data_IF_883769302914
#
_entry.id   IF_883769302914
#
_cell.length_a   1.000
_cell.length_b   1.000
_cell.length_c   1.000
_cell.angle_alpha   90.00
_cell.angle_beta   90.00
_cell.angle_gamma   90.00
#
_symmetry.space_group_name_H-M   'P 1'
#
loop_
_entity.id
_entity.type
_entity.pdbx_description
1 polymer ?
#
# COMPACT_ATOMS: atom_id res chain seq x y z
N UNK A 1 -24.98 -5.65 1.49
CA UNK A 1 -25.12 -7.54 2.24
C UNK A 1 -25.75 -7.61 3.49
N UNK A 2 -26.54 -8.31 4.09
CA UNK A 2 -26.46 -8.90 5.34
C UNK A 2 -25.05 -9.26 6.51
N UNK A 3 -24.89 -8.68 7.38
CA UNK A 3 -23.59 -9.12 8.37
C UNK A 3 -23.39 -10.10 8.49
N UNK A 4 -24.47 -11.36 8.60
CA UNK A 4 -24.08 -11.98 8.92
C UNK A 4 -23.52 -13.42 8.03
N UNK A 5 -24.08 -13.21 6.50
CA UNK A 5 -23.29 -14.08 5.73
C UNK A 5 -22.36 -13.88 5.12
N UNK A 6 -22.06 -12.48 5.63
CA UNK A 6 -20.13 -12.28 5.72
C UNK A 6 -19.47 -13.06 6.60
N UNK A 7 -19.63 -12.58 7.76
CA UNK A 7 -19.02 -13.81 8.96
C UNK A 7 -19.19 -14.68 8.54
N UNK A 8 -20.26 -15.36 8.23
CA UNK A 8 -20.12 -16.88 7.78
C UNK A 8 -19.46 -17.17 6.99
N UNK A 9 -19.09 -16.47 5.50
CA UNK A 9 -18.38 -16.74 4.63
C UNK A 9 -16.81 -16.38 4.88
N UNK A 10 -16.44 -15.41 5.39
CA UNK A 10 -15.44 -14.96 6.34
C UNK A 10 -14.63 -16.27 6.91
N UNK A 11 -15.54 -16.78 7.82
CA UNK A 11 -15.21 -17.90 9.35
C UNK A 11 -14.98 -19.18 8.04
N UNK A 12 -15.92 -19.27 7.37
CA UNK A 12 -15.91 -20.81 6.14
C UNK A 12 -14.34 -20.54 5.63
N UNK A 13 -13.74 -19.39 5.38
CA UNK A 13 -12.96 -19.06 4.74
C UNK A 13 -11.77 -19.64 5.53
N UNK A 14 -11.48 -18.84 7.01
CA UNK A 14 -10.89 -19.24 7.75
C UNK A 14 -10.73 -20.25 7.68
N UNK A 15 -11.76 -21.40 8.45
CA UNK A 15 -11.30 -22.74 8.83
C UNK A 15 -10.82 -23.70 7.47
N UNK A 16 -11.46 -22.78 6.03
CA UNK A 16 -10.91 -23.27 5.37
C UNK A 16 -8.83 -23.13 5.32
N UNK A 17 -8.79 -22.09 5.32
CA UNK A 17 -7.38 -21.82 5.40
C UNK A 17 -6.93 -22.23 6.66
N UNK A 18 -7.50 -22.87 7.47
CA UNK A 18 -6.87 -23.15 8.77
C UNK A 18 -6.33 -24.72 8.57
N UNK A 19 -7.03 -25.55 7.96
CA UNK A 19 -6.91 -27.30 7.70
C UNK A 19 -6.36 -27.21 6.41
N UNK A 20 -6.69 -26.74 5.36
CA UNK A 20 -6.34 -27.16 3.96
C UNK A 20 -5.05 -26.35 3.13
N UNK A 21 -4.50 -24.99 4.25
CA UNK A 21 -2.98 -24.54 3.51
C UNK A 21 -2.10 -23.85 5.08
N UNK A 22 -2.23 -22.87 5.78
CA UNK A 22 -1.88 -23.09 7.03
C UNK A 22 -2.33 -22.52 7.93
N UNK A 23 -2.17 -22.50 9.44
CA UNK A 23 -2.56 -21.84 10.83
C UNK A 23 -1.96 -20.32 10.34
N UNK A 24 -0.94 -19.95 9.73
CA UNK A 24 -0.12 -18.80 9.52
C UNK A 24 -1.16 -17.79 8.25
N UNK A 25 -1.53 -18.60 7.42
CA UNK A 25 -2.32 -18.03 6.48
C UNK A 25 -3.75 -17.39 7.46
N UNK A 26 -4.40 -18.59 7.67
CA UNK A 26 -6.11 -18.27 8.81
C UNK A 26 -5.92 -17.06 9.35
N UNK A 27 -4.74 -16.62 10.24
CA UNK A 27 -4.20 -15.79 11.22
C UNK A 27 -4.12 -14.22 10.59
N UNK A 28 -3.20 -14.85 9.51
CA UNK A 28 -3.29 -13.59 8.48
C UNK A 28 -4.52 -12.94 7.80
N UNK A 29 -5.44 -13.47 7.45
CA UNK A 29 -7.06 -13.12 6.71
C UNK A 29 -7.27 -12.22 8.09
N UNK A 30 -7.27 -13.12 9.22
CA UNK A 30 -8.01 -11.94 10.40
C UNK A 30 -7.37 -10.59 10.47
N UNK A 31 -5.89 -10.68 10.56
CA UNK A 31 -5.20 -9.63 10.34
C UNK A 31 -5.00 -8.48 9.46
N UNK A 32 -5.72 -8.87 8.03
CA UNK A 32 -6.27 -8.15 6.71
C UNK A 32 -7.28 -7.93 7.15
N UNK A 33 -8.48 -8.62 7.71
CA UNK A 33 -9.41 -8.19 8.83
C UNK A 33 -9.38 -7.14 8.93
N UNK A 34 -8.83 -6.95 9.76
CA UNK A 34 -8.83 -5.68 10.98
C UNK A 34 -8.25 -4.54 10.12
N UNK A 35 -7.20 -4.84 9.19
CA UNK A 35 -6.61 -3.91 8.48
C UNK A 35 -7.77 -3.18 7.32
N UNK A 36 -8.31 -3.83 7.20
CA UNK A 36 -9.51 -3.26 6.62
C UNK A 36 -10.75 -2.38 7.04
N UNK A 37 -10.87 -3.19 8.08
CA UNK A 37 -12.09 -2.81 9.44
C UNK A 37 -11.50 -1.59 9.83
N UNK A 38 -9.94 -1.19 9.82
CA UNK A 38 -9.07 -0.01 10.23
C UNK A 38 -9.35 1.02 9.24
N UNK A 39 -8.71 0.91 8.25
CA UNK A 39 -8.33 1.53 7.32
C UNK A 39 -10.58 2.40 6.41
N UNK A 40 -11.17 1.49 6.40
CA UNK A 40 -12.56 1.67 6.39
C UNK A 40 -13.02 2.90 7.11
N UNK A 41 -13.30 1.75 8.51
CA UNK A 41 -13.91 2.56 9.73
C UNK A 41 -13.72 4.31 10.08
N UNK A 42 -11.79 4.18 9.97
CA UNK A 42 -11.04 5.61 10.88
C UNK A 42 -11.46 6.38 9.22
N UNK A 43 -11.64 6.25 8.08
CA UNK A 43 -11.58 6.39 6.76
C UNK A 43 -9.95 7.16 6.50
N UNK A 44 -9.71 5.99 6.94
CA UNK A 44 -8.18 6.44 7.01
C UNK A 44 -7.24 6.07 5.44
N UNK A 45 -7.51 7.39 4.45
CA UNK A 45 -6.75 7.83 3.45
C UNK A 45 -5.51 7.95 3.13
N UNK A 46 -4.56 7.45 2.70
CA UNK A 46 -3.20 7.55 2.37
C UNK A 46 -3.20 9.01 1.52
N UNK A 47 -3.84 8.75 0.45
CA UNK A 47 -4.57 9.63 -1.00
C UNK A 47 -5.30 10.74 -0.31
N UNK A 48 -6.37 10.64 0.54
CA UNK A 48 -6.86 11.51 1.30
C UNK A 48 -5.87 12.09 1.79
N UNK A 49 -5.32 12.16 3.31
CA UNK A 49 -4.93 12.35 3.75
C UNK A 49 -3.62 14.13 2.80
N UNK A 50 -2.69 13.75 2.06
CA UNK A 50 -2.24 14.20 1.08
C UNK A 50 -2.80 15.06 0.64
N UNK A 51 -4.25 15.04 0.06
CA UNK A 51 -5.02 16.06 -0.90
C UNK A 51 -5.46 16.74 -0.24
N UNK A 52 -6.01 16.56 1.09
CA UNK A 52 -6.70 17.58 2.16
C UNK A 52 -5.46 18.61 2.62
N UNK A 53 -4.40 18.33 3.27
CA UNK A 53 -3.11 19.08 2.58
C UNK A 53 -2.98 19.84 2.01
N UNK A 54 -3.28 19.44 0.54
CA UNK A 54 -2.91 20.60 -0.57
C UNK A 54 -3.92 21.21 -0.80
N UNK A 55 -5.33 20.82 -0.30
CA UNK A 55 -6.38 21.71 -1.11
C UNK A 55 -6.53 22.64 0.10
N UNK A 56 -6.99 21.74 1.16
CA UNK A 56 -7.31 23.16 2.32
C UNK A 56 -6.42 22.92 3.57
N UNK A 57 -5.07 23.06 3.24
CA UNK A 57 -4.24 23.13 4.03
C UNK A 57 -4.43 22.37 5.54
N UNK A 58 -5.39 20.96 5.31
CA UNK A 58 -5.83 20.24 6.62
C UNK A 58 -4.89 19.13 7.18
N UNK A 59 -3.79 19.51 8.12
CA UNK A 59 -2.28 18.41 8.53
C UNK A 59 -3.30 17.32 9.07
N UNK A 60 -4.21 16.95 9.59
CA UNK A 60 -4.52 15.78 10.25
C UNK A 60 -4.33 14.55 9.95
N UNK A 61 -4.64 14.43 8.12
CA UNK A 61 -4.65 13.01 7.65
C UNK A 61 -2.88 13.13 7.50
N UNK A 62 -1.93 13.94 7.30
CA UNK A 62 -0.61 13.87 7.16
C UNK A 62 -0.17 13.47 8.47
N UNK A 63 -0.61 14.37 9.45
CA UNK A 63 -0.37 14.07 10.73
C UNK A 63 -0.83 12.51 11.50
N UNK A 64 -1.74 12.17 10.98
CA UNK A 64 -2.10 10.69 11.51
C UNK A 64 -1.12 9.89 10.55
N UNK A 65 -0.58 9.72 9.64
CA UNK A 65 0.28 9.10 8.63
C UNK A 65 1.31 9.17 9.30
N UNK A 66 1.96 10.31 9.66
CA UNK A 66 3.46 10.00 10.66
C UNK A 66 3.05 9.84 12.12
N UNK A 67 2.02 9.80 12.69
CA UNK A 67 1.83 8.69 13.81
C UNK A 67 2.19 7.17 13.65
N UNK A 68 1.64 6.99 12.59
CA UNK A 68 1.46 5.39 11.70
C UNK A 68 2.93 4.97 11.60
N UNK A 69 3.40 5.96 10.91
CA UNK A 69 5.40 5.43 10.71
C UNK A 69 6.18 5.40 11.81
N UNK A 70 5.40 6.36 12.81
CA UNK A 70 6.17 6.92 13.96
C UNK A 70 6.12 5.27 15.16
N UNK A 71 4.75 4.63 15.28
CA UNK A 71 4.47 3.64 15.97
C UNK A 71 4.92 2.07 15.67
N UNK A 72 4.59 2.22 14.15
CA UNK A 72 5.34 1.02 13.50
C UNK A 72 6.77 0.90 13.16
N UNK A 73 7.51 2.27 13.15
CA UNK A 73 8.86 2.05 13.10
C UNK A 73 9.65 2.01 14.53
N UNK A 74 8.66 2.35 15.74
CA UNK A 74 9.26 1.98 17.08
C UNK A 74 8.92 0.26 17.47
N UNK A 75 8.71 -0.41 16.47
CA UNK A 75 7.78 -1.70 16.82
C UNK A 75 8.93 -2.70 15.96
N UNK A 76 8.82 -2.18 14.47
CA UNK A 76 9.48 -3.17 13.34
C UNK A 76 10.88 -2.95 13.60
N UNK A 77 11.85 -1.96 13.89
CA UNK A 77 13.50 -1.97 14.02
C UNK A 77 13.85 -2.57 15.21
N UNK A 78 13.12 -2.56 16.62
CA UNK A 78 13.78 -3.38 17.31
C UNK A 78 13.52 -4.95 17.02
N UNK A 79 12.31 -5.43 16.19
CA UNK A 79 12.03 -6.47 15.94
C UNK A 79 13.03 -6.98 14.80
N UNK A 80 13.30 -6.62 13.71
CA UNK A 80 14.41 -6.38 12.72
C UNK A 80 15.94 -6.39 12.95
N UNK A 81 16.30 -6.08 14.38
CA UNK A 81 17.81 -5.88 14.95
C UNK A 81 17.88 -7.32 15.91
N UNK A 82 16.35 -8.07 16.18
CA UNK A 82 16.53 -9.10 17.26
C UNK A 82 16.12 -10.50 16.87
N UNK A 83 15.21 -10.43 15.45
CA UNK A 83 14.69 -11.87 14.97
C UNK A 83 15.34 -11.70 13.07
N UNK A 84 16.34 -12.85 13.27
CA UNK A 84 16.80 -12.49 11.78
C UNK A 84 15.83 -13.56 10.58
N UNK A 85 15.05 -13.93 10.86
CA UNK A 85 14.25 -14.40 10.51
C UNK A 85 13.01 -13.32 9.41
N UNK A 86 12.97 -12.47 10.10
CA UNK A 86 11.91 -11.24 9.52
C UNK A 86 12.83 -9.94 8.44
N UNK A 87 12.45 -9.97 7.25
CA UNK A 87 12.92 -9.31 6.56
C UNK A 87 12.45 -7.56 6.62
N UNK A 88 13.85 -6.83 6.38
CA UNK A 88 12.88 -5.55 5.72
C UNK A 88 12.19 -5.06 3.98
N UNK A 89 11.26 -4.24 4.27
CA UNK A 89 11.22 -3.43 2.86
C UNK A 89 12.49 -2.94 2.50
N UNK A 90 13.23 -3.88 1.78
CA UNK A 90 14.27 -2.77 1.11
C UNK A 90 14.73 -2.66 -0.67
N UNK A 91 14.57 -1.34 -1.02
CA UNK A 91 14.56 -1.37 -2.77
C UNK A 91 15.99 -0.24 -2.74
N UNK A 92 16.34 -0.34 -3.98
CA UNK A 92 17.21 0.26 -4.49
C UNK A 92 16.98 2.51 -4.83
N UNK A 93 17.66 3.02 -4.34
CA UNK A 93 17.57 4.37 -4.82
C UNK A 93 17.72 4.24 -6.07
N UNK A 94 17.19 4.72 -7.29
CA UNK A 94 17.15 4.46 -8.56
C UNK A 94 15.99 5.28 -9.42
N UNK A 95 16.38 5.48 -10.87
CA UNK A 95 15.91 6.39 -11.57
C UNK A 95 14.44 5.52 -11.63
N UNK A 96 14.52 4.39 -11.73
CA UNK A 96 12.99 3.65 -10.96
C UNK A 96 12.19 3.96 -10.36
N UNK A 97 12.73 4.57 -8.90
CA UNK A 97 12.21 4.40 -8.01
C UNK A 97 11.56 6.10 -7.98
N UNK A 98 12.40 6.80 -8.54
CA UNK A 98 12.16 8.76 -8.51
C UNK A 98 10.79 8.49 -9.62
N UNK A 99 10.87 8.37 -11.12
CA UNK A 99 10.08 8.16 -11.89
C UNK A 99 9.05 7.63 -11.39
N UNK A 100 8.99 6.24 -10.95
CA UNK A 100 8.15 5.78 -10.37
C UNK A 100 7.09 6.16 -9.38
N UNK A 101 7.68 6.59 -8.30
CA UNK A 101 6.74 7.39 -7.06
C UNK A 101 6.08 8.75 -7.62
N UNK A 102 7.12 9.34 -8.38
CA UNK A 102 6.60 10.38 -8.93
C UNK A 102 5.18 10.26 -9.43
N UNK A 103 4.92 9.11 -10.74
CA UNK A 103 3.71 8.49 -11.45
C UNK A 103 2.92 8.38 -10.43
N UNK A 104 3.56 7.46 -9.42
CA UNK A 104 2.63 6.82 -8.65
C UNK A 104 1.64 7.43 -7.96
N UNK A 105 2.05 9.12 -7.21
CA UNK A 105 2.03 10.11 -7.07
C UNK A 105 0.93 10.81 -7.48
N UNK A 106 0.75 11.04 -8.86
CA UNK A 106 -0.08 11.58 -9.37
C UNK A 106 -1.09 10.75 -10.31
N UNK A 107 -1.21 9.41 -10.25
CA UNK A 107 -2.07 8.82 -10.60
C UNK A 107 -3.03 8.07 -9.61
N UNK A 108 -2.54 8.39 -8.12
CA UNK A 108 -3.19 7.67 -7.22
C UNK A 108 -4.60 8.65 -6.49
N UNK A 109 -4.20 9.96 -6.86
CA UNK A 109 -4.88 11.09 -6.76
C UNK A 109 -6.37 11.37 -7.86
N UNK A 110 -6.13 10.98 -9.20
CA UNK A 110 -7.01 10.48 -10.45
C UNK A 110 -7.69 9.34 -9.88
N UNK A 111 -7.00 7.87 -9.63
CA UNK A 111 -7.44 6.90 -9.35
C UNK A 111 -8.62 6.93 -7.78
N UNK A 112 -8.22 7.93 -6.80
CA UNK A 112 -8.93 8.36 -5.63
C UNK A 112 -8.62 6.88 -4.49
N UNK A 113 -7.53 6.71 -5.01
CA UNK A 113 -7.28 5.60 -3.81
C UNK A 113 -5.51 5.07 -4.48
N UNK A 114 -4.72 4.93 -3.03
CA UNK A 114 -3.44 4.16 -3.61
C UNK A 114 -3.56 2.48 -4.04
N UNK A 115 -3.10 1.74 -3.61
CA UNK A 115 -2.78 0.56 -3.40
C UNK A 115 -3.93 -0.26 -2.70
N UNK A 116 -3.81 -0.39 -1.25
CA UNK A 116 -5.06 -0.44 -0.32
C UNK A 116 -5.78 0.66 -0.29
N UNK A 117 -5.29 1.89 -0.88
CA UNK A 117 -6.82 2.39 -1.00
C UNK A 117 -7.75 2.16 -2.07
N UNK A 118 -7.64 1.51 -3.08
CA UNK A 118 -8.40 1.15 -3.77
C UNK A 118 -9.19 -0.23 -3.45
N UNK A 119 -8.34 -1.05 -2.87
CA UNK A 119 -8.84 -1.87 -2.49
C UNK A 119 -9.91 -1.85 -1.20
N UNK A 120 -9.69 -1.29 -0.19
CA UNK A 120 -11.08 -1.40 0.39
C UNK A 120 -11.88 0.02 0.15
N UNK A 121 -11.69 0.49 -0.76
CA UNK A 121 -12.63 1.59 -1.39
C UNK A 121 -13.75 0.68 -2.10
N UNK A 122 -13.49 -0.42 -3.05
CA UNK A 122 -13.70 -1.16 -3.59
C UNK A 122 -14.55 -2.18 -2.46
N UNK A 123 -14.19 -2.69 -1.19
CA UNK A 123 -15.20 -3.09 -0.69
C UNK A 123 -15.80 -2.15 -0.09
N UNK A 124 -15.87 -0.81 0.25
CA UNK A 124 -17.06 0.17 0.78
C UNK A 124 -17.97 -0.15 -0.65
N UNK A 125 -17.66 -0.71 -1.82
CA UNK A 125 -18.65 -0.63 -2.70
C UNK A 125 -18.46 0.59 -4.15
N UNK A 126 -17.30 1.50 -3.98
CA UNK A 126 -17.30 2.54 -5.04
C UNK A 126 -16.97 1.88 -6.06
N UNK A 127 -17.78 1.84 -7.31
CA UNK A 127 -17.35 1.17 -8.66
C UNK A 127 -16.24 1.75 -9.64
N UNK A 128 -15.82 2.58 -8.96
CA UNK A 128 -14.37 2.86 -9.83
C UNK A 128 -13.13 2.16 -9.29
N UNK A 129 -13.37 2.17 -8.02
CA UNK A 129 -12.13 1.20 -7.44
C UNK A 129 -12.19 0.26 -7.59
N UNK A 130 -13.13 -0.61 -7.53
CA UNK A 130 -13.71 -2.11 -7.84
C UNK A 130 -13.30 -2.22 -9.27
N UNK A 131 -13.51 -1.04 -10.45
CA UNK A 131 -13.00 -1.25 -11.90
C UNK A 131 -11.43 -1.33 -11.92
N UNK A 132 -11.06 -0.64 -11.22
CA UNK A 132 -9.40 -0.41 -10.99
C UNK A 132 -8.68 -1.81 -10.65
N UNK A 133 -9.15 -2.35 -10.12
CA UNK A 133 -8.06 -3.98 -9.60
C UNK A 133 -7.29 -4.80 -10.57
N UNK A 134 -8.95 -5.00 -11.51
CA UNK A 134 -8.03 -5.69 -12.39
C UNK A 134 -6.98 -4.93 -13.26
N UNK A 135 -6.87 -3.56 -13.88
CA UNK A 135 -6.17 -2.71 -14.30
C UNK A 135 -4.85 -2.63 -13.91
N UNK A 136 -4.65 -2.22 -12.57
CA UNK A 136 -3.92 -2.41 -11.55
C UNK A 136 -3.20 -3.26 -11.16
N UNK A 137 -3.50 -4.53 -11.00
CA UNK A 137 -2.95 -5.82 -11.56
C UNK A 137 -2.08 -5.81 -12.39
N UNK A 138 -3.01 -5.60 -14.05
CA UNK A 138 -2.04 -5.86 -15.22
C UNK A 138 -1.06 -4.69 -14.73
N UNK A 139 -1.32 -3.75 -15.14
CA UNK A 139 0.14 -2.91 -14.50
C UNK A 139 1.04 -3.12 -14.02
N UNK A 140 0.72 -4.05 -12.52
CA UNK A 140 1.54 -4.62 -11.72
C UNK A 140 2.43 -5.79 -12.09
N UNK A 141 1.57 -6.29 -12.59
CA UNK A 141 2.38 -7.12 -13.38
C UNK A 141 3.53 -6.71 -14.47
N UNK A 142 3.24 -5.88 -15.79
CA UNK A 142 3.61 -4.99 -17.03
C UNK A 142 5.16 -4.71 -15.93
N UNK A 143 4.57 -3.44 -14.80
CA UNK A 143 5.85 -2.92 -14.11
C UNK A 143 6.73 -4.02 -13.42
N UNK A 144 6.75 -4.97 -13.44
CA UNK A 144 7.48 -6.10 -12.93
C UNK A 144 7.92 -6.84 -14.06
N UNK A 145 7.48 -6.71 -15.24
CA UNK A 145 8.26 -7.49 -16.40
C UNK A 145 9.17 -6.47 -16.87
N UNK A 146 8.69 -5.22 -16.66
CA UNK A 146 9.94 -4.05 -17.44
C UNK A 146 11.05 -3.58 -16.42
N UNK A 147 10.94 -4.10 -15.21
CA UNK A 147 11.61 -3.69 -14.14
C UNK A 147 12.98 -3.50 -14.14
N UNK A 148 13.78 -4.41 -14.62
CA UNK A 148 15.11 -4.52 -14.98
C UNK A 148 15.54 -3.63 -15.89
N UNK A 149 14.92 -3.47 -17.23
CA UNK A 149 15.43 -2.20 -17.98
C UNK A 149 15.34 -0.80 -17.25
N UNK A 150 14.27 -0.91 -16.65
CA UNK A 150 14.03 0.64 -15.48
C UNK A 150 15.53 0.57 -14.52
N UNK A 151 15.92 0.36 -14.40
CA UNK A 151 16.90 -0.55 -13.44
C UNK A 151 18.46 -0.22 -13.82
N UNK A 152 18.87 -0.65 -15.31
CA UNK A 152 19.59 -0.40 -16.16
C UNK A 152 19.81 0.97 -16.62
N UNK A 153 18.88 2.08 -15.89
CA UNK A 153 19.01 3.43 -16.22
C UNK A 153 19.68 4.14 -14.90
N UNK A 154 20.07 3.01 -14.08
CA UNK A 154 20.80 3.62 -12.75
C UNK A 154 20.30 3.53 -12.04
N UNK A 155 20.62 2.65 -10.57
CA UNK A 155 20.71 2.22 -9.38
C UNK A 155 21.93 1.95 -8.83
N UNK A 156 21.85 2.56 -7.24
CA UNK A 156 22.89 2.18 -6.03
C UNK A 156 22.33 0.40 -5.61
N UNK A 157 22.94 0.15 -4.58
CA UNK A 157 22.81 -0.76 -3.52
C UNK A 157 21.74 -0.56 -2.77
N UNK A 158 20.70 -1.05 -2.45
CA UNK A 158 19.40 -0.63 -1.43
C UNK A 158 20.37 -0.52 0.02
N UNK A 159 20.11 0.87 0.52
CA UNK A 159 20.43 1.37 2.05
C UNK A 159 19.44 0.82 3.05
N UNK A 160 20.12 -0.09 4.30
CA UNK A 160 19.39 -0.02 5.68
C UNK A 160 19.93 0.51 6.61
N UNK A 161 19.33 1.73 6.88
CA UNK A 161 19.40 2.56 8.00
C UNK A 161 19.86 1.65 9.43
N UNK A 162 19.63 0.57 9.44
CA UNK A 162 19.86 0.22 11.03
C UNK A 162 20.93 -0.78 10.69
N UNK A 163 21.40 -1.74 9.23
CA UNK A 163 22.59 -2.50 8.80
C UNK A 163 23.48 -1.12 8.93
N UNK A 164 23.50 -0.10 8.53
CA UNK A 164 24.73 1.13 8.33
C UNK A 164 25.17 1.91 10.00
N UNK A 165 23.82 2.34 10.62
CA UNK A 165 23.63 2.73 11.76
C UNK A 165 24.10 2.19 13.22
N UNK A 166 23.26 0.76 12.76
CA UNK A 166 22.34 0.06 14.43
C UNK A 166 21.08 0.77 14.51
N UNK A 167 20.24 -0.49 14.79
CA UNK A 167 18.58 -0.14 15.33
C UNK A 167 17.91 1.19 16.00
N UNK A 168 19.09 1.60 17.20
CA UNK A 168 18.95 2.69 17.77
C UNK A 168 19.27 4.13 17.11
N UNK A 169 20.20 3.98 16.53
CA UNK A 169 20.36 5.47 15.69
C UNK A 169 19.28 5.20 14.12
N UNK A 170 18.62 4.52 13.53
CA UNK A 170 17.96 4.43 12.70
C UNK A 170 16.73 4.81 12.89
N UNK A 171 16.22 4.54 14.19
CA UNK A 171 14.97 5.02 14.85
C UNK A 171 14.53 6.15 15.19
N UNK A 172 16.15 6.93 15.46
CA UNK A 172 16.35 8.15 15.86
C UNK A 172 16.36 9.04 14.46
N UNK A 173 17.00 8.53 13.76
CA UNK A 173 16.94 9.23 11.87
C UNK A 173 15.52 9.36 11.79
N UNK A 174 14.66 7.68 11.93
CA UNK A 174 13.43 7.97 11.74
C UNK A 174 12.54 9.60 12.53
N UNK A 175 12.64 8.94 13.65
CA UNK A 175 11.56 9.60 14.15
C UNK A 175 12.10 11.69 13.85
N UNK A 176 13.86 11.68 13.70
CA UNK A 176 14.34 13.23 13.23
C UNK A 176 13.78 13.61 12.00
N UNK A 177 13.34 12.43 10.97
CA UNK A 177 12.68 12.40 9.42
C UNK A 177 11.52 13.17 9.99
N UNK A 178 10.75 11.78 10.23
CA UNK A 178 9.15 12.63 10.82
C UNK A 178 9.09 13.91 11.11
N UNK A 179 9.46 14.17 12.57
CA UNK A 179 9.71 15.69 13.08
C UNK A 179 9.79 16.30 12.15
N UNK A 180 10.85 16.42 11.35
CA UNK A 180 11.29 17.51 10.38
C UNK A 180 10.09 17.80 8.95
N UNK A 181 9.54 16.34 8.24
CA UNK A 181 8.62 16.61 7.53
C UNK A 181 7.60 17.37 8.20
N UNK A 182 6.69 16.93 9.36
CA UNK A 182 5.91 17.83 10.36
C UNK A 182 6.14 19.18 10.36
N UNK A 183 7.68 20.03 11.18
CA UNK A 183 7.66 21.25 10.94
C UNK A 183 7.58 21.57 9.59
N UNK A 184 8.14 20.94 8.64
CA UNK A 184 7.97 21.76 6.91
C UNK A 184 6.43 21.60 7.03
N UNK A 185 5.20 20.67 7.37
CA UNK A 185 3.86 20.94 7.09
C UNK A 185 3.37 22.55 8.25
N UNK A 186 3.96 22.28 9.03
CA UNK A 186 3.36 23.26 10.02
C UNK A 186 3.81 24.78 9.59
N UNK A 187 4.72 25.07 9.29
CA UNK A 187 5.57 26.11 8.05
C UNK A 187 4.43 26.45 6.90
N UNK A 188 4.06 25.47 6.05
CA UNK A 188 2.90 25.71 5.54
C UNK A 188 1.96 25.71 5.48
N UNK A 189 1.36 25.39 6.36
CA UNK A 189 -0.37 25.21 6.70
C UNK A 189 -0.16 26.33 7.70
N UNK A 190 0.41 27.30 8.50
CA UNK A 190 0.54 28.32 9.14
C UNK A 190 -0.21 28.14 10.38
N UNK A 191 -0.41 28.72 11.48
CA UNK A 191 -1.24 28.85 12.73
C UNK A 191 -2.86 28.23 12.86
N UNK A 192 -3.39 28.02 13.62
CA UNK A 192 -4.83 27.92 14.12
C UNK A 192 -5.54 26.74 13.86
N UNK A 193 -4.68 25.61 13.34
CA UNK A 193 -5.52 24.89 12.57
C UNK A 193 -5.22 23.60 12.98
N UNK A 194 -6.31 22.77 13.38
CA UNK A 194 -5.96 21.29 14.50
C UNK A 194 -4.89 20.09 13.33
N UNK A 195 -4.13 19.67 14.32
CA UNK A 195 -3.37 18.68 13.81
C UNK A 195 -3.41 17.07 14.33
N UNK A 196 -4.71 17.09 15.48
CA UNK A 196 -5.28 15.71 15.55
C UNK A 196 -6.63 15.51 15.23
N UNK A 197 -6.84 14.47 15.11
CA UNK A 197 -8.72 13.83 14.87
C UNK A 197 -8.62 12.41 15.35
N UNK A 198 -9.70 12.38 16.39
CA UNK A 198 -9.62 11.26 16.65
C UNK A 198 -9.48 9.91 16.31
N UNK A 199 -10.14 10.24 14.79
CA UNK A 199 -10.62 8.85 14.04
C UNK A 199 -8.94 8.50 13.30
N UNK A 200 -7.97 9.53 13.10
CA UNK A 200 -6.71 9.73 12.66
C UNK A 200 -5.88 8.53 13.31
N UNK A 201 -5.88 8.94 14.53
CA UNK A 201 -5.50 8.76 16.05
C UNK A 201 -5.66 7.05 15.73
N UNK A 202 -6.70 6.99 16.35
CA UNK A 202 -6.78 5.19 16.42
C UNK A 202 -6.99 4.41 15.18
N UNK A 203 -7.10 5.34 13.79
CA UNK A 203 -6.78 4.69 12.86
C UNK A 203 -5.20 4.07 12.80
N UNK A 204 -4.43 5.40 13.10
CA UNK A 204 -3.02 4.81 12.81
C UNK A 204 -2.47 3.92 14.11
N UNK A 205 -3.04 4.20 15.56
CA UNK A 205 -2.76 2.87 16.26
C UNK A 205 -3.23 1.62 16.00
N UNK A 206 -4.25 1.65 15.37
CA UNK A 206 -5.01 -0.01 14.97
C UNK A 206 -4.01 -0.75 13.59
N UNK A 207 -3.51 0.76 12.69
CA UNK A 207 -2.90 -0.08 11.52
C UNK A 207 -1.34 -0.56 11.68
N UNK A 208 -0.47 0.88 12.93
CA UNK A 208 0.19 0.03 13.25
C UNK A 208 0.67 -1.02 14.10
N UNK A 209 -0.29 -1.23 14.92
CA UNK A 209 -0.13 -2.98 15.49
C UNK A 209 -0.70 -3.88 14.40
N UNK A 210 -1.51 -3.55 13.97
CA UNK A 210 -1.56 -4.89 12.37
C UNK A 210 -0.36 -4.89 11.51
N UNK A 211 0.11 -4.17 11.41
CA UNK A 211 1.28 -3.62 10.60
C UNK A 211 2.49 -4.93 11.54
N UNK A 212 2.67 -4.39 12.42
CA UNK A 212 3.90 -5.42 13.34
C UNK A 212 2.97 -6.91 13.48
N UNK A 213 1.99 -6.90 13.93
CA UNK A 213 1.22 -8.43 13.43
C UNK A 213 1.93 -8.82 12.55
N UNK A 214 1.18 -8.35 11.09
CA UNK A 214 1.86 -9.04 9.87
C UNK A 214 3.12 -9.12 9.67
N UNK A 215 4.20 -8.27 10.03
CA UNK A 215 6.07 -8.15 10.31
C UNK A 215 5.96 -9.49 10.66
N UNK A 216 5.21 -9.70 11.88
CA UNK A 216 6.06 -10.98 13.00
C UNK A 216 5.52 -12.54 11.98
N UNK A 217 3.97 -12.35 11.70
CA UNK A 217 3.60 -13.65 11.23
C UNK A 217 3.89 -14.19 9.88
N UNK A 218 3.92 -13.13 9.18
CA UNK A 218 4.49 -13.12 7.70
C UNK A 218 5.89 -12.94 7.60
N UNK A 219 6.76 -12.83 8.48
CA UNK A 219 8.11 -12.59 8.17
C UNK A 219 9.07 -11.49 7.42
N UNK A 220 7.49 -10.76 6.99
CA UNK A 220 7.82 -9.59 5.83
C UNK A 220 7.03 -8.39 6.33
N UNK A 221 6.99 -7.37 5.80
CA UNK A 221 6.61 -6.16 6.38
C UNK A 221 5.19 -6.14 5.46
N UNK A 222 4.17 -5.66 5.50
CA UNK A 222 2.47 -5.42 4.93
C UNK A 222 3.27 -4.81 3.89
N UNK A 223 2.23 -5.36 2.53
CA UNK A 223 2.19 -5.19 1.32
C UNK A 223 0.85 -5.35 0.53
N UNK A 224 0.99 -4.59 -1.07
CA UNK A 224 -0.44 -5.09 -1.42
C UNK A 224 -0.52 -5.27 -2.98
N UNK A 225 0.43 -4.67 -3.11
CA UNK A 225 1.06 -4.70 -4.87
C UNK A 225 1.43 -5.97 -5.38
N UNK A 226 2.32 -6.42 -4.48
CA UNK A 226 2.88 -8.07 -5.66
C UNK A 226 1.46 -8.78 -5.36
N UNK A 227 0.63 -8.93 -4.43
CA UNK A 227 -0.16 -9.64 -4.79
C UNK A 227 -0.88 -9.43 -5.85
N UNK A 228 -1.10 -8.48 -6.34
CA UNK A 228 -1.92 -8.21 -7.32
C UNK A 228 -1.06 -8.53 -8.72
N UNK A 229 0.58 -8.00 -8.25
CA UNK A 229 1.18 -8.31 -9.76
C UNK A 229 1.30 -10.13 -9.87
N UNK A 230 1.34 -10.95 -9.03
CA UNK A 230 1.55 -12.03 -9.04
C UNK A 230 -0.08 -12.49 -9.24
N UNK A 231 -1.22 -12.10 -9.41
CA UNK A 231 -2.62 -12.63 -9.92
C UNK A 231 -2.39 -12.25 -11.17
N UNK A 232 -1.85 -11.25 -12.00
CA UNK A 232 -2.17 -11.00 -13.34
C UNK A 232 -1.09 -12.08 -13.99
N UNK A 233 0.66 -12.36 -13.39
CA UNK A 233 1.36 -13.33 -13.85
C UNK A 233 0.83 -14.30 -14.15
N UNK A 234 0.29 -14.91 -12.67
CA UNK A 234 -0.51 -16.26 -13.37
C UNK A 234 -1.54 -16.49 -14.30
N UNK A 235 -2.24 -15.71 -14.40
CA UNK A 235 -3.07 -15.56 -15.32
C UNK A 235 -2.31 -15.33 -17.09
N UNK A 236 -1.49 -14.81 -17.00
CA UNK A 236 -0.48 -14.85 -18.08
C UNK A 236 0.48 -16.09 -18.35
N UNK A 237 0.73 -16.49 -17.30
CA UNK A 237 1.63 -17.99 -17.63
C UNK A 237 0.32 -18.98 -18.06
N UNK A 238 -0.27 -19.46 -17.18
CA UNK A 238 -1.71 -20.37 -17.23
C UNK A 238 -2.44 -19.99 -18.95
N UNK A 239 -2.31 -18.84 -19.26
CA UNK A 239 -2.82 -18.88 -21.16
C UNK A 239 -1.73 -18.88 -21.96
N UNK A 240 -0.71 -19.01 -21.56
CA UNK A 240 0.91 -18.90 -22.58
C UNK A 240 1.05 -17.48 -23.18
N UNK A 241 1.10 -16.62 -22.65
CA UNK A 241 1.41 -15.67 -22.70
C UNK A 241 2.53 -14.66 -22.52
N UNK A 242 3.03 -15.33 -21.21
CA UNK A 242 3.99 -15.06 -20.52
C UNK A 242 4.88 -16.14 -20.51
N UNK A 243 6.09 -16.14 -20.78
CA UNK A 243 7.55 -17.09 -20.08
C UNK A 243 7.81 -16.32 -18.96
N UNK A 244 7.97 -17.11 -17.84
CA UNK A 244 8.87 -16.87 -16.56
C UNK A 244 10.36 -16.55 -16.51
N UNK A 245 10.69 -17.51 -17.14
CA UNK A 245 11.99 -18.25 -17.23
C UNK A 245 12.77 -16.92 -17.85
N UNK A 246 12.53 -16.47 -18.93
CA UNK A 246 12.92 -15.71 -19.55
C UNK A 246 12.91 -14.00 -19.04
N UNK A 247 12.40 -14.03 -17.85
CA UNK A 247 12.13 -12.92 -17.32
C UNK A 247 13.49 -12.47 -16.07
N UNK A 248 14.23 -10.99 -15.94
CA UNK A 248 14.85 -11.26 -14.92
C UNK A 248 14.20 -10.79 -13.48
N UNK A 249 13.12 -10.52 -13.23
CA UNK A 249 12.47 -10.35 -11.81
C UNK A 249 11.63 -12.23 -11.76
N UNK A 250 10.59 -12.23 -12.48
CA UNK A 250 9.78 -13.34 -12.43
C UNK A 250 11.05 -14.87 -12.32
N UNK A 251 11.88 -14.82 -12.84
CA UNK A 251 13.10 -16.55 -12.55
C UNK A 251 13.55 -16.53 -11.58
N UNK A 252 13.96 -15.00 -10.31
CA UNK A 252 14.46 -15.44 -9.27
C UNK A 252 13.68 -16.57 -8.19
N UNK A 253 14.54 -17.09 -7.63
CA UNK A 253 13.80 -18.19 -7.28
C UNK A 253 12.57 -18.06 -6.16
N UNK A 254 12.74 -16.91 -5.40
CA UNK A 254 11.17 -16.95 -4.79
C UNK A 254 9.95 -16.55 -5.19
N UNK A 255 9.77 -16.01 -6.94
CA UNK A 255 9.39 -15.47 -7.74
C UNK A 255 8.80 -16.79 -8.30
N UNK A 256 9.62 -17.45 -8.95
CA UNK A 256 9.24 -18.45 -9.70
C UNK A 256 8.87 -19.27 -8.98
N UNK A 257 8.70 -19.73 -7.21
CA UNK A 257 8.46 -20.50 -6.61
C UNK A 257 6.59 -20.01 -6.29
N UNK A 258 6.62 -18.84 -6.28
CA UNK A 258 4.95 -18.32 -5.94
C UNK A 258 4.11 -18.33 -7.32
N UNK A 259 4.51 -18.41 -8.35
CA UNK A 259 4.14 -18.55 -9.46
C UNK A 259 3.59 -19.99 -9.40
N UNK A 260 4.48 -20.95 -8.90
CA UNK A 260 3.81 -22.72 -9.11
C UNK A 260 2.62 -22.93 -7.93
N UNK A 261 2.87 -22.48 -6.58
CA UNK A 261 2.35 -22.51 -5.41
C UNK A 261 0.61 -21.37 -5.79
N UNK A 262 -0.51 -22.44 -5.37
CA UNK A 262 -1.24 -21.67 -5.26
C UNK A 262 -1.27 -20.26 -4.25
N UNK A 263 -1.99 -19.61 -4.83
CA UNK A 263 -2.10 -17.98 -4.84
C UNK A 263 -2.14 -17.89 -3.14
N UNK A 264 -2.95 -19.02 -2.57
CA UNK A 264 -3.17 -18.81 -0.96
C UNK A 264 -2.41 -18.85 -0.31
N UNK A 265 -0.87 -19.44 -0.13
CA UNK A 265 0.11 -19.43 0.05
C UNK A 265 0.73 -18.00 0.01
N UNK A 266 0.23 -16.95 -0.97
CA UNK A 266 0.96 -16.07 -0.46
C UNK A 266 0.62 -14.83 0.39
N UNK A 267 0.97 -14.09 1.20
CA UNK A 267 1.11 -13.31 1.99
C UNK A 267 0.36 -11.88 1.67
N UNK A 268 0.33 -11.62 0.64
CA UNK A 268 -0.24 -10.10 0.61
C UNK A 268 -1.93 -10.45 0.02
N UNK A 269 -1.87 -11.53 -1.00
CA UNK A 269 -2.89 -12.51 -1.12
C UNK A 269 -3.57 -12.51 -0.26
N UNK A 270 -3.46 -13.27 1.09
CA UNK A 270 -4.52 -13.11 1.96
C UNK A 270 -4.98 -12.29 2.66
N UNK A 271 -3.95 -11.32 2.75
CA UNK A 271 -4.24 -9.69 3.47
C UNK A 271 -4.84 -9.28 2.72
N UNK A 272 -4.94 -8.81 1.57
CA UNK A 272 -5.67 -8.22 0.57
C UNK A 272 -7.04 -8.62 0.81
N UNK A 273 -6.98 -10.34 0.53
CA UNK A 273 -8.51 -10.66 0.72
C UNK A 273 -9.44 -10.33 1.46
N UNK A 274 -8.61 -10.57 3.34
CA UNK A 274 -8.53 -9.53 4.29
C UNK A 274 -9.36 -8.43 4.44
N UNK A 275 -8.56 -7.65 3.99
CA UNK A 275 -8.56 -6.17 3.68
C UNK A 275 -10.24 -5.75 2.87
N UNK A 276 -10.19 -6.44 2.17
CA UNK A 276 -11.54 -7.10 1.47
C UNK A 276 -12.76 -6.66 2.32
N UNK A 277 -12.65 -7.53 2.55
CA UNK A 277 -13.68 -8.49 3.58
C UNK A 277 -14.03 -7.37 4.85
N UNK A 278 -12.70 -7.06 5.42
CA UNK A 278 -13.20 -6.04 6.68
C UNK A 278 -13.69 -4.50 6.12
N UNK A 279 -13.13 -4.47 5.41
CA UNK A 279 -14.13 -3.11 4.55
C UNK A 279 -15.54 -3.20 3.94
N UNK A 280 -15.55 -4.21 3.52
CA UNK A 280 -17.29 -5.15 3.55
C UNK A 280 -18.33 -4.99 4.43
N UNK A 281 -17.43 -5.40 5.59
CA UNK A 281 -17.96 -5.59 7.12
C UNK A 281 -18.07 -3.82 7.08
N UNK A 282 -17.42 -2.89 7.52
CA UNK A 282 -17.42 -1.68 7.21
C UNK A 282 -19.10 -1.25 6.38
N UNK A 283 -18.95 -1.28 5.20
CA UNK A 283 -19.60 -0.83 4.06
C UNK A 283 -21.10 -1.61 5.22
N UNK A 284 -21.47 -2.65 5.42
CA UNK A 284 -22.78 -2.99 5.65
C UNK A 284 -23.31 -2.22 6.36
N UNK A 285 -22.70 -1.25 7.37
CA UNK A 285 -22.97 -0.31 8.41
C UNK A 285 -23.58 0.97 7.61
N UNK A 286 -23.26 1.19 6.87
CA UNK A 286 -23.56 2.81 6.42
C UNK A 286 -24.80 2.75 5.25
N UNK A 287 -25.24 3.72 5.51
CA UNK A 287 -26.42 3.72 4.17
C UNK A 287 -25.49 3.98 2.65
N UNK A 288 -26.04 3.30 1.89
CA UNK A 288 -25.38 3.89 0.26
C UNK A 288 -25.19 5.08 -0.04
N UNK A 289 -23.91 5.43 -0.36
CA UNK A 289 -23.51 7.37 -0.23
C UNK A 289 -23.88 7.22 -1.59
N UNK A 290 -24.87 8.52 -1.55
CA UNK A 290 -25.49 8.66 -2.97
C UNK A 290 -24.43 9.58 -3.65
N UNK A 291 -23.34 8.67 -3.86
CA UNK A 291 -22.28 8.98 -5.14
C UNK A 291 -22.67 9.42 -6.62
N UNK A 292 -22.32 10.62 -7.28
CA UNK A 292 -22.54 10.95 -8.11
C UNK A 292 -22.77 10.40 -9.40
N UNK A 293 -23.07 9.66 -10.08
CA UNK A 293 -22.92 8.66 -11.03
C UNK A 293 -21.47 9.78 -12.19
N UNK A 294 -20.54 8.86 -12.03
CA UNK A 294 -19.09 9.16 -13.26
C UNK A 294 -19.37 9.41 -14.38
N UNK A 295 -19.11 10.27 -15.09
CA UNK A 295 -19.10 10.02 -16.75
C UNK A 295 -18.50 9.67 -17.55
N UNK A 296 -18.42 8.74 -18.56
CA UNK A 296 -17.31 8.16 -19.26
C UNK A 296 -15.98 8.74 -19.73
N UNK A 297 -16.01 10.34 -19.39
CA UNK A 297 -14.52 11.09 -19.34
C UNK A 297 -13.79 10.54 -18.27
N UNK A 298 -14.81 10.64 -17.00
CA UNK A 298 -13.54 10.56 -15.79
C UNK A 298 -13.78 9.07 -15.18
N UNK A 299 -14.43 8.07 -16.11
CA UNK A 299 -14.48 6.15 -16.18
C UNK A 299 -13.24 6.24 -16.87
N UNK A 300 -12.84 6.42 -18.30
CA UNK A 300 -11.55 6.04 -19.08
C UNK A 300 -10.39 7.08 -18.43
N UNK A 301 -10.42 7.93 -18.28
CA UNK A 301 -9.06 8.63 -17.15
C UNK A 301 -8.90 7.58 -16.08
N UNK A 302 -10.26 7.74 -15.38
CA UNK A 302 -9.75 6.98 -13.96
C UNK A 302 -9.39 5.31 -13.81
N UNK A 303 -9.63 5.32 -14.84
CA UNK A 303 -9.14 3.50 -15.36
C UNK A 303 -8.38 2.95 -15.88
N UNK A 304 -7.53 4.48 -17.09
CA UNK A 304 -5.81 4.73 -17.07
C UNK A 304 -5.14 4.93 -15.96
N UNK A 305 -5.62 5.71 -15.22
CA UNK A 305 -4.87 6.22 -14.06
C UNK A 305 -4.68 5.10 -12.98
N UNK A 306 -5.63 4.14 -13.31
CA UNK A 306 -5.71 2.81 -12.00
C UNK A 306 -4.38 1.40 -12.60
N UNK A 307 -4.53 1.97 -14.15
CA UNK A 307 -3.33 0.83 -14.59
C UNK A 307 -2.06 1.73 -14.53
N UNK A 308 -1.75 2.64 -14.62
CA UNK A 308 -0.51 3.74 -14.31
C UNK A 308 -0.05 3.22 -13.00
N UNK A 309 -0.75 3.82 -12.30
CA UNK A 309 -0.63 3.42 -10.99
C UNK A 309 -0.32 2.07 -10.66
N UNK A 310 -0.62 1.00 -11.22
CA UNK A 310 -0.38 -0.24 -10.94
C UNK A 310 1.42 -0.41 -11.41
N UNK A 311 1.79 0.02 -12.60
CA UNK A 311 2.39 -0.13 -13.15
C UNK A 311 3.44 0.63 -12.33
N UNK A 312 2.97 1.74 -12.32
CA UNK A 312 5.03 2.86 -11.27
C UNK A 312 4.44 1.93 -9.90
N UNK A 313 3.96 1.64 -9.20
CA UNK A 313 4.09 1.15 -8.46
C UNK A 313 4.77 0.01 -8.08
N UNK A 314 5.31 -0.60 -8.85
CA UNK A 314 5.83 -1.75 -9.06
C UNK A 314 7.54 -0.69 -9.49
N UNK A 315 7.77 0.11 -10.25
CA UNK A 315 8.69 0.59 -10.27
C UNK A 315 9.26 1.29 -9.25
N UNK A 316 8.62 2.42 -8.18
CA UNK A 316 8.81 2.55 -6.84
C UNK A 316 9.08 1.80 -5.92
N UNK A 317 8.81 0.00 -6.12
CA UNK A 317 9.29 -0.86 -5.04
C UNK A 317 7.82 -0.92 -4.09
N UNK A 318 6.81 -0.07 -4.32
CA UNK A 318 5.59 -0.22 -3.43
C UNK A 318 4.70 0.69 -3.79
N UNK A 319 3.59 1.15 -3.05
CA UNK A 319 2.38 2.01 -3.05
C UNK A 319 2.85 2.61 -1.62
N UNK A 320 1.60 3.69 -0.92
CA UNK A 320 2.19 3.87 0.37
C UNK A 320 2.54 3.30 1.12
N UNK A 321 1.58 1.50 1.52
CA UNK A 321 2.02 0.65 2.23
C UNK A 321 3.73 0.49 1.59
N UNK A 322 3.30 -0.64 0.88
CA UNK A 322 4.82 -0.97 0.48
C UNK A 322 6.37 -0.18 0.35
N UNK A 323 6.03 1.11 0.06
CA UNK A 323 7.05 1.48 0.07
C UNK A 323 7.40 2.93 0.99
N UNK A 324 6.40 3.68 1.07
CA UNK A 324 6.40 4.70 2.40
C UNK A 324 6.08 3.97 3.76
N UNK A 325 5.18 3.66 4.10
CA UNK A 325 4.47 2.85 5.30
C UNK A 325 5.86 1.74 6.16
N UNK A 326 6.08 0.66 4.60
CA UNK A 326 6.98 -0.59 5.13
C UNK A 326 8.14 -0.34 5.13
N UNK A 327 8.88 0.43 3.71
CA UNK A 327 10.01 1.05 4.14
C UNK A 327 10.82 1.88 4.99
N UNK A 328 9.49 2.89 5.59
CA UNK A 328 10.44 3.53 6.42
C UNK A 328 10.25 3.04 7.72
N UNK A 329 9.30 2.51 8.17
CA UNK A 329 9.08 1.64 9.31
C UNK A 329 10.56 -0.07 9.65
N UNK A 330 10.43 0.30 8.55
CA UNK A 330 11.56 -1.19 8.59
C UNK A 330 13.23 -0.43 8.03
N UNK A 331 13.57 1.00 8.30
CA UNK A 331 14.61 1.72 7.95
C UNK A 331 15.47 1.40 6.25
N UNK A 332 14.39 1.76 5.68
CA UNK A 332 14.84 1.64 4.27
C UNK A 332 15.07 3.14 3.62
N UNK A 333 16.42 3.32 3.09
CA UNK A 333 16.60 5.14 2.39
C UNK A 333 15.07 5.10 1.45
N UNK A 334 14.70 3.93 0.84
CA UNK A 334 13.86 4.21 -0.47
C UNK A 334 12.52 4.80 -0.21
N UNK A 335 11.92 4.78 0.92
CA UNK A 335 10.70 4.89 1.53
C UNK A 335 10.93 6.50 1.89
N UNK A 336 12.09 6.94 1.78
CA UNK A 336 12.67 8.20 2.10
C UNK A 336 12.49 9.26 1.09
N UNK A 337 13.03 8.64 -0.06
CA UNK A 337 13.28 9.22 -1.34
C UNK A 337 11.44 8.94 -2.45
N UNK A 338 10.88 8.06 -1.65
CA UNK A 338 9.84 7.57 -2.71
C UNK A 338 9.00 9.23 -1.75
N UNK A 339 9.01 9.43 -1.02
CA UNK A 339 7.95 10.30 -0.58
C UNK A 339 7.54 11.92 -1.00
N UNK A 340 8.87 12.61 -1.16
CA UNK A 340 8.90 13.81 -1.93
C UNK A 340 8.68 13.64 -3.14
N UNK A 341 9.43 12.32 -4.10
CA UNK A 341 9.03 12.38 -5.45
C UNK A 341 6.70 11.92 -5.47
N UNK A 342 6.80 10.99 -4.92
CA UNK A 342 5.06 11.30 -4.95
C UNK A 342 4.25 12.55 -4.49
N UNK A 343 5.05 12.98 -3.03
CA UNK A 343 4.04 14.23 -3.43
C UNK A 343 4.21 15.37 -4.16
N UNK A 344 5.07 15.35 -4.65
CA UNK A 344 5.17 15.91 -6.29
C UNK A 344 4.17 15.87 -7.57
N UNK A 345 4.42 15.16 -7.70
CA UNK A 345 3.68 14.00 -8.09
C UNK A 345 1.77 14.29 -7.69
N UNK A 346 2.05 14.00 -6.67
CA UNK A 346 0.01 14.29 -5.71
C UNK A 346 -0.21 15.84 -6.11
N UNK A 347 1.06 16.77 -6.18
CA UNK A 347 0.20 18.06 -6.30
C UNK A 347 0.11 18.51 -7.78
N UNK A 348 0.41 17.33 -8.56
CA UNK A 348 0.39 17.78 -10.30
C UNK A 348 -1.58 17.15 -10.38
N UNK A 349 -1.37 15.70 -9.59
CA UNK A 349 -2.01 14.84 -9.84
C UNK A 349 -3.69 15.07 -9.24
N UNK A 350 -4.07 16.20 -8.07
CA UNK A 350 -4.47 17.13 -7.30
C UNK A 350 -5.33 17.97 -8.48
N UNK A 351 -4.43 18.37 -9.24
CA UNK A 351 -4.50 19.80 -10.28
C UNK A 351 -5.48 19.03 -11.57
N UNK A 352 -5.10 18.01 -11.70
CA UNK A 352 -5.81 17.15 -12.95
C UNK A 352 -6.56 16.57 -12.77
N UNK A 353 -7.27 16.09 -11.23
CA UNK A 353 -8.26 15.80 -10.57
C UNK A 353 -9.76 16.15 -10.41
N UNK A 354 -9.19 18.21 -9.91
CA UNK A 354 -10.12 19.07 -10.14
C UNK A 354 -10.54 19.54 -11.39
N UNK A 355 -9.73 19.40 -12.80
CA UNK A 355 -9.70 19.81 -14.25
C UNK A 355 -11.04 18.83 -14.70
N UNK A 356 -10.86 18.07 -14.16
CA UNK A 356 -11.70 16.31 -14.79
C UNK A 356 -13.39 16.47 -13.78
N UNK A 357 -13.07 17.11 -12.96
CA UNK A 357 -14.07 16.84 -11.37
C UNK A 357 -14.58 15.84 -11.11
N UNK A 358 -13.03 15.21 -10.84
CA UNK A 358 -13.25 13.62 -9.95
C UNK A 358 -14.02 14.22 -7.83
#
# INVERSE_FOLDING_TARGET
>A
MKRLPLAALVAAFFIFLLFFVSVRQAVLLLVGVGMGAALAGARFGFTTGWRQLIEQRDPRGVTGQALLLALASAAALPLLGQFSELNAALGPPSVSLLVGAFVFGLTMQIADGCGSGTLYKAGLGVPLNAAILPLFALGSFLGSVHLDSWLALGQTAPVSLSAEFGTGTALGLTFAGLALALVGVRLWVGPGRAWLERRWVWGAIALAVLATLNLVLAGQPWGVVYGFGLWAAKVSVALGLFDPAANAFWSQAGNAQRLTQTVLMDVTTITSIGILAGALWISARQSASNTQPLTLQQWAIGLVAGFVMGYSSRLAFGCNVGAMLSGISTGSLHGWIWVPMAFVGTVLGVRIRRRYGF
#
